data_IF_689644121097
#
_entry.id   IF_689644121097
#
_cell.length_a   1.000
_cell.length_b   1.000
_cell.length_c   1.000
_cell.angle_alpha   90.00
_cell.angle_beta   90.00
_cell.angle_gamma   90.00
#
_symmetry.space_group_name_H-M   'P 1'
#
loop_
_entity.id
_entity.type
_entity.pdbx_description
1 polymer ?
#
# COMPACT_ATOMS: atom_id res chain seq x y z
N UNK A 1 3.31 -19.01 1.40
CA UNK A 1 3.13 -18.42 2.79
C UNK A 1 3.43 -16.49 2.85
N UNK A 2 2.51 -15.99 3.08
CA UNK A 2 2.74 -14.66 3.53
C UNK A 2 3.74 -14.61 4.12
N UNK A 3 4.42 -13.25 3.77
CA UNK A 3 5.80 -12.52 5.12
C UNK A 3 5.19 -12.11 5.70
N UNK A 4 5.42 -11.82 7.05
CA UNK A 4 5.52 -11.28 7.91
C UNK A 4 4.89 -9.76 7.83
N UNK A 5 4.26 -9.08 8.49
CA UNK A 5 3.94 -7.91 8.26
C UNK A 5 5.13 -6.49 8.62
N UNK A 6 5.28 -5.77 7.58
CA UNK A 6 6.30 -4.89 8.16
C UNK A 6 5.43 -3.25 8.55
N UNK A 7 5.78 -2.61 9.39
CA UNK A 7 4.76 -1.17 9.65
C UNK A 7 5.88 -0.26 9.44
N UNK A 8 5.52 1.09 8.90
CA UNK A 8 6.15 1.98 8.40
C UNK A 8 5.51 3.30 9.26
N UNK A 9 5.69 3.80 10.02
CA UNK A 9 4.96 4.86 10.92
C UNK A 9 5.42 6.37 10.00
N UNK A 10 3.83 7.05 9.63
CA UNK A 10 4.28 8.36 9.23
C UNK A 10 3.00 9.30 10.50
N UNK A 11 3.20 9.17 11.86
CA UNK A 11 2.61 9.89 12.79
C UNK A 11 1.25 9.18 13.02
N UNK A 12 -0.20 9.80 12.72
CA UNK A 12 -1.32 8.99 12.86
C UNK A 12 -1.65 8.19 11.50
N UNK A 13 -0.92 8.67 10.81
CA UNK A 13 -0.77 7.74 9.54
C UNK A 13 0.38 6.53 9.36
N UNK A 14 -0.13 5.30 8.83
CA UNK A 14 0.98 4.38 8.64
C UNK A 14 1.01 3.80 7.53
N UNK A 15 2.19 3.05 7.05
CA UNK A 15 1.87 1.81 6.10
C UNK A 15 2.05 0.54 6.57
N UNK A 16 1.77 -0.40 6.29
CA UNK A 16 1.80 -1.79 6.14
C UNK A 16 2.18 -2.28 4.86
N UNK A 17 3.19 -3.44 5.11
CA UNK A 17 3.98 -3.61 3.72
C UNK A 17 4.02 -5.35 3.91
N UNK A 18 3.60 -6.57 3.29
CA UNK A 18 3.99 -8.14 3.73
C UNK A 18 3.76 -8.41 1.74
N UNK A 19 4.36 -9.52 1.47
CA UNK A 19 4.11 -10.17 0.22
C UNK A 19 2.74 -10.96 0.83
N UNK A 20 2.13 -11.02 -0.09
CA UNK A 20 0.78 -12.02 0.17
C UNK A 20 0.79 -13.27 -0.74
N UNK A 21 0.53 -14.04 -0.61
CA UNK A 21 0.60 -15.60 -1.58
C UNK A 21 -0.96 -16.22 -1.51
N UNK A 22 -2.03 -15.95 -2.12
CA UNK A 22 -3.08 -16.46 -1.92
C UNK A 22 -2.59 -18.23 -3.47
N UNK A 23 -3.71 -18.84 -3.46
CA UNK A 23 -4.34 -19.73 -4.53
C UNK A 23 -3.93 -19.78 -5.51
N UNK A 24 -4.03 -18.47 -6.52
CA UNK A 24 -4.25 -18.28 -7.85
C UNK A 24 -3.57 -16.80 -8.03
N UNK A 25 -3.06 -16.34 -7.01
CA UNK A 25 -2.43 -15.06 -7.11
C UNK A 25 -1.56 -15.03 -6.35
N UNK A 26 -0.55 -13.19 -5.83
CA UNK A 26 0.52 -13.42 -5.13
C UNK A 26 0.79 -12.02 -5.25
N UNK A 27 1.69 -11.10 -4.61
CA UNK A 27 2.46 -9.79 -5.04
C UNK A 27 2.49 -9.62 -3.75
N UNK A 28 3.36 -8.22 -3.80
CA UNK A 28 3.22 -7.26 -2.86
C UNK A 28 1.74 -6.38 -2.25
N UNK A 29 1.61 -6.71 -1.26
CA UNK A 29 0.81 -5.93 -0.70
C UNK A 29 0.77 -4.83 0.01
N UNK A 30 0.35 -3.29 0.00
CA UNK A 30 0.64 -2.28 0.61
C UNK A 30 -0.85 -2.05 1.44
N UNK A 31 -0.74 -1.51 2.86
CA UNK A 31 -2.45 -1.23 3.27
C UNK A 31 -2.03 0.44 4.07
N UNK A 32 -2.73 0.78 3.93
CA UNK A 32 -2.54 2.48 4.07
C UNK A 32 -3.58 2.57 5.53
N UNK A 33 -3.35 3.44 6.31
CA UNK A 33 -3.81 3.32 7.92
C UNK A 33 -4.11 4.97 8.00
N UNK A 34 -5.12 5.76 8.72
CA UNK A 34 -5.02 6.79 9.12
C UNK A 34 -6.68 7.14 9.99
N UNK A 35 -6.46 8.63 10.59
CA UNK A 35 -7.64 8.63 11.32
C UNK A 35 -8.95 8.79 10.58
N UNK A 36 -9.40 8.19 11.25
CA UNK A 36 -11.12 8.19 10.49
C UNK A 36 -12.50 8.60 11.75
N UNK A 37 -13.00 9.67 12.24
CA UNK A 37 -13.56 10.19 13.15
C UNK A 37 -13.40 9.75 15.10
N UNK A 38 -12.08 10.33 14.71
CA UNK A 38 -11.10 9.37 16.37
C UNK A 38 -10.77 8.03 16.29
N UNK A 39 -11.18 7.22 14.67
CA UNK A 39 -10.57 5.79 15.09
C UNK A 39 -9.41 5.63 13.77
N UNK A 40 -8.47 4.83 14.09
CA UNK A 40 -7.67 4.52 13.04
C UNK A 40 -8.35 3.79 12.27
N UNK A 41 -8.44 3.64 11.08
CA UNK A 41 -8.78 2.84 9.78
C UNK A 41 -7.89 2.32 8.71
N UNK A 42 -8.39 1.38 7.76
CA UNK A 42 -7.40 1.21 6.61
C UNK A 42 -8.44 1.54 5.97
N UNK A 43 -7.50 2.56 5.29
CA UNK A 43 -8.03 3.91 3.97
C UNK A 43 -7.68 3.53 2.70
N UNK A 44 -6.62 2.73 2.27
CA UNK A 44 -6.36 1.98 1.06
C UNK A 44 -5.44 0.75 1.47
N UNK A 45 -6.32 -0.31 0.14
CA UNK A 45 -5.42 -1.45 0.13
C UNK A 45 -4.52 -1.38 -1.66
N UNK A 46 -3.36 -1.61 -1.79
CA UNK A 46 -2.58 -1.50 -2.81
C UNK A 46 -2.21 -3.17 -2.86
N UNK A 47 -2.62 -4.09 -3.85
CA UNK A 47 -2.69 -5.39 -4.20
C UNK A 47 -1.44 -5.38 -5.49
N UNK A 48 -0.63 -5.17 -5.35
CA UNK A 48 0.34 -5.41 -6.63
C UNK A 48 0.84 -6.66 -6.65
N UNK A 49 -0.33 -7.68 -7.23
CA UNK A 49 -0.38 -9.31 -7.37
C UNK A 49 0.09 -9.06 -9.29
N UNK A 50 0.11 -9.99 -8.87
CA UNK A 50 0.32 -10.97 -10.61
C UNK A 50 -0.37 -11.00 -11.80
N UNK A 51 -1.13 -11.47 -11.25
CA UNK A 51 -2.19 -11.74 -12.06
C UNK A 51 -3.36 -10.72 -12.53
N UNK A 52 -4.49 -10.06 -11.08
CA UNK A 52 -4.95 -9.20 -10.50
C UNK A 52 -4.64 -8.08 -9.76
N UNK A 53 -3.51 -6.95 -10.41
CA UNK A 53 -3.03 -6.34 -9.46
C UNK A 53 -4.54 -4.99 -9.58
N UNK A 54 -4.84 -4.59 -8.43
CA UNK A 54 -5.87 -3.73 -8.23
C UNK A 54 -5.54 -2.67 -6.59
N UNK A 55 -6.46 -2.00 -6.49
CA UNK A 55 -6.10 -1.26 -5.11
C UNK A 55 -7.31 -0.70 -5.14
N UNK A 56 -7.74 -0.49 -3.34
CA UNK A 56 -9.15 -0.23 -3.00
C UNK A 56 -8.82 1.28 -2.02
N UNK A 57 -10.14 1.78 -2.73
CA UNK A 57 -10.05 3.18 -1.74
C UNK A 57 -11.10 3.02 -0.42
N UNK A 58 -11.42 3.94 0.68
CA UNK A 58 -12.03 3.88 1.58
C UNK A 58 -12.35 2.31 1.73
N UNK A 59 -11.53 1.30 2.13
CA UNK A 59 -11.86 -0.04 2.25
C UNK A 59 -12.40 -0.38 4.03
N UNK A 60 -12.84 0.56 4.68
CA UNK A 60 -13.48 0.44 5.59
C UNK A 60 -14.87 0.81 5.81
N UNK A 61 -15.19 1.16 4.31
CA UNK A 61 -16.68 1.86 4.49
C UNK A 61 -17.21 1.13 3.15
N UNK A 62 -16.80 1.60 2.05
CA UNK A 62 -17.73 1.60 0.45
C UNK A 62 -16.71 0.81 -0.08
N UNK A 63 -15.40 0.64 -0.25
CA UNK A 63 -14.70 -0.16 -0.88
C UNK A 63 -14.35 -0.10 -2.64
N UNK A 64 -13.92 0.83 -2.49
CA UNK A 64 -14.18 0.96 -4.21
C UNK A 64 -13.02 0.07 -5.10
N UNK A 65 -13.00 -0.64 -5.78
CA UNK A 65 -12.08 -1.13 -6.31
C UNK A 65 -11.60 -0.90 -7.77
N UNK A 66 -10.32 -0.75 -7.97
CA UNK A 66 -9.54 -0.17 -9.79
C UNK A 66 -8.77 -0.99 -9.82
N UNK A 67 -8.61 -2.09 -10.69
CA UNK A 67 -7.75 -2.44 -12.05
C UNK A 67 -6.89 -1.74 -12.20
N UNK A 68 -5.39 -2.55 -12.01
CA UNK A 68 -4.30 -1.80 -12.43
C UNK A 68 -3.88 -2.24 -13.47
N UNK A 69 -3.46 -1.54 -15.05
CA UNK A 69 -2.17 -2.26 -15.76
C UNK A 69 -1.34 -3.78 -14.64
N UNK A 70 -0.95 -4.75 -15.59
CA UNK A 70 -0.11 -5.87 -15.07
C UNK A 70 1.27 -5.24 -15.35
N UNK A 71 1.33 -4.32 -16.82
CA UNK A 71 3.42 -3.70 -16.28
C UNK A 71 3.62 -3.15 -14.86
N UNK A 72 4.26 -3.75 -14.43
CA UNK A 72 4.96 -3.11 -13.23
C UNK A 72 4.15 -2.39 -12.10
N UNK A 73 2.90 -3.16 -11.67
CA UNK A 73 2.24 -2.56 -11.07
C UNK A 73 2.73 -2.13 -9.31
N UNK A 74 3.79 -2.75 -9.07
CA UNK A 74 4.32 -2.48 -7.58
C UNK A 74 4.91 -0.88 -8.12
N UNK A 75 5.78 -0.71 -9.11
CA UNK A 75 6.11 0.94 -9.44
C UNK A 75 5.41 1.98 -9.86
N UNK A 76 3.96 1.48 -10.35
CA UNK A 76 2.96 2.69 -10.37
C UNK A 76 2.26 2.80 -9.03
N UNK A 77 2.01 1.71 -7.86
CA UNK A 77 1.81 1.96 -6.95
C UNK A 77 2.38 3.00 -5.76
N UNK A 78 4.15 2.42 -6.13
CA UNK A 78 4.92 3.46 -5.14
C UNK A 78 4.81 4.66 -5.52
N UNK A 79 4.70 5.28 -7.04
CA UNK A 79 5.03 6.59 -7.80
C UNK A 79 3.51 7.29 -7.24
N UNK A 80 2.16 6.38 -7.21
CA UNK A 80 1.00 7.27 -6.73
C UNK A 80 1.17 7.62 -5.52
N UNK A 81 1.41 6.20 -4.30
CA UNK A 81 1.60 6.80 -2.87
C UNK A 81 2.50 8.20 -2.79
N UNK A 82 4.01 8.30 -3.02
CA UNK A 82 4.75 9.22 -3.46
C UNK A 82 3.82 10.74 -3.66
N UNK A 83 3.09 10.56 -5.10
CA UNK A 83 2.98 11.79 -5.24
C UNK A 83 1.15 12.39 -4.90
N UNK A 84 0.36 11.27 -4.56
CA UNK A 84 -0.98 11.37 -4.14
C UNK A 84 -0.99 11.63 -2.98
N UNK A 85 -0.62 11.57 -2.07
CA UNK A 85 -0.72 11.54 -0.31
C UNK A 85 -1.89 12.43 -0.17
N UNK A 86 -2.21 13.54 -0.37
CA UNK A 86 -3.23 13.94 0.11
C UNK A 86 -4.61 13.90 -0.94
N UNK A 87 -4.78 13.44 -1.91
CA UNK A 87 -5.49 12.78 -2.91
C UNK A 87 -6.22 11.92 -2.30
N UNK A 88 -5.36 10.73 -1.84
CA UNK A 88 -5.33 9.57 -1.56
C UNK A 88 -6.24 9.76 -0.02
N UNK A 89 -5.77 10.45 1.10
CA UNK A 89 -6.73 10.59 2.16
C UNK A 89 -7.63 11.61 2.12
N UNK A 90 -7.98 12.33 1.05
CA UNK A 90 -9.18 13.27 0.97
C UNK A 90 -10.54 11.76 -0.25
N UNK A 91 -9.94 11.06 -0.48
CA UNK A 91 -10.28 10.23 -1.10
C UNK A 91 -11.27 9.16 -0.39
N UNK A 92 -10.49 8.73 0.57
CA UNK A 92 -10.68 8.41 1.70
C UNK A 92 -11.45 8.27 2.73
N UNK A 93 -11.90 10.06 2.65
CA UNK A 93 -12.69 10.38 3.66
C UNK A 93 -11.68 10.92 5.06
N UNK A 94 -10.58 10.48 5.64
CA UNK A 94 -9.84 10.91 6.32
C UNK A 94 -9.75 12.26 6.82
N UNK A 95 -9.40 12.28 7.84
CA UNK A 95 -9.02 13.61 8.68
C UNK A 95 -7.42 14.40 7.39
N UNK A 96 -8.03 15.43 7.43
CA UNK A 96 -6.22 16.18 6.93
C UNK A 96 -5.22 16.21 7.52
N UNK A 97 -4.14 15.96 6.92
CA UNK A 97 -3.04 15.92 7.57
C UNK A 97 -2.27 16.89 8.05
N UNK A 98 -1.49 17.15 9.32
CA UNK A 98 -1.03 18.02 9.33
C UNK A 98 0.56 18.41 8.64
N UNK A 99 1.21 19.40 8.69
CA UNK A 99 1.93 19.54 7.60
C UNK A 99 3.64 18.80 8.05
N UNK A 100 3.62 18.57 9.42
CA UNK A 100 4.26 17.36 9.72
C UNK A 100 4.01 16.31 9.05
N UNK A 101 3.01 16.07 9.12
CA UNK A 101 2.42 14.08 8.73
C UNK A 101 2.49 14.58 7.27
N UNK A 102 2.56 15.83 6.25
CA UNK A 102 3.34 15.42 4.87
C UNK A 102 4.83 15.82 4.76
N UNK A 103 5.57 16.46 5.31
CA UNK A 103 6.73 16.28 5.47
C UNK A 103 7.03 14.66 6.22
N UNK A 104 6.95 14.37 7.15
CA UNK A 104 7.06 13.04 7.62
C UNK A 104 6.49 11.70 6.24
N UNK A 105 5.58 12.35 5.69
CA UNK A 105 5.01 11.82 4.48
C UNK A 105 6.30 10.82 3.50
N UNK A 106 6.98 12.49 2.91
CA UNK A 106 8.23 12.07 2.42
C UNK A 106 9.89 10.64 2.61
N UNK A 107 9.96 11.40 3.84
CA UNK A 107 10.23 9.75 4.70
C UNK A 107 9.63 8.98 4.56
N UNK A 108 8.70 8.44 5.09
CA UNK A 108 8.14 7.10 5.18
C UNK A 108 7.78 6.73 3.97
N UNK A 109 7.91 7.24 2.37
CA UNK A 109 7.69 6.75 1.84
C UNK A 109 8.95 6.00 1.10
N UNK A 110 9.95 6.80 1.39
CA UNK A 110 11.29 6.60 1.14
C UNK A 110 11.44 4.91 1.61
N UNK A 111 11.18 4.92 3.26
CA UNK A 111 11.28 3.19 3.51
C UNK A 111 10.62 2.49 3.14
N UNK A 112 9.23 2.96 2.65
CA UNK A 112 8.49 1.81 2.35
C UNK A 112 8.58 1.61 0.91
N UNK A 113 8.97 2.21 0.10
CA UNK A 113 9.76 1.87 -1.53
C UNK A 113 10.71 0.99 -0.93
N UNK A 114 11.79 1.27 -0.37
CA UNK A 114 13.15 0.58 -0.20
C UNK A 114 12.54 -0.92 0.47
N UNK A 115 12.16 -1.05 1.34
CA UNK A 115 10.80 -2.33 2.04
C UNK A 115 10.19 -2.89 0.37
N UNK A 116 9.21 -2.66 -0.15
CA UNK A 116 8.19 -3.08 -0.34
C UNK A 116 9.30 -3.84 -1.85
N UNK A 117 10.12 -3.09 -2.61
CA UNK A 117 11.52 -3.29 -3.94
C UNK A 117 11.85 -4.74 -3.14
N UNK A 118 12.82 -4.46 -2.14
CA UNK A 118 13.42 -5.61 -1.39
C UNK A 118 12.18 -6.93 -1.07
N UNK A 119 10.98 -6.77 -0.58
CA UNK A 119 10.08 -8.18 -0.55
C UNK A 119 10.06 -8.90 -1.96
N UNK A 120 9.48 -7.75 -2.97
CA UNK A 120 9.50 -8.02 -4.13
C UNK A 120 10.32 -9.09 -5.11
N UNK A 121 11.68 -8.53 -4.84
CA UNK A 121 13.01 -9.22 -5.11
C UNK A 121 13.00 -10.25 -4.00
N UNK A 122 12.63 -10.64 -3.00
CA UNK A 122 13.49 -11.55 -2.34
C UNK A 122 11.75 -12.48 -2.70
N UNK A 123 10.75 -12.63 -2.55
CA UNK A 123 9.88 -13.56 -2.60
C UNK A 123 9.13 -13.27 -3.83
N UNK A 124 9.07 -12.62 -4.80
CA UNK A 124 8.45 -12.80 -6.12
C UNK A 124 9.59 -12.98 -7.22
N UNK A 125 10.27 -12.81 -7.12
CA UNK A 125 11.62 -13.83 -7.96
C UNK A 125 11.74 -14.83 -7.97
N UNK A 126 11.52 -15.80 -7.19
CA UNK A 126 11.88 -17.12 -7.40
C UNK A 126 10.40 -17.65 -8.14
N UNK A 127 11.36 -18.57 -9.31
CA UNK A 127 11.02 -19.39 -10.25
C UNK A 127 10.29 -20.74 -9.88
N UNK A 128 8.48 -20.88 -10.06
CA UNK A 128 8.31 -21.52 -9.76
C UNK A 128 9.11 -23.06 -10.18
N UNK A 129 9.41 -24.24 -9.69
CA UNK A 129 9.69 -25.22 -9.98
C UNK A 129 7.89 -26.19 -10.31
N UNK A 130 7.66 -26.35 -11.68
CA UNK A 130 6.56 -27.03 -12.19
C UNK A 130 6.20 -28.21 -11.44
#
# INVERSE_FOLDING_TARGET
MDTPEEQINNGRFHWNVKYRKLENDEGVTIRFFGPVQGETKELARFDCFRQTPHFHIAFYDHDTVTLLDREKPLAVVLEKIELEFNELIAACGSDVPTDQERENHVQSTKNLRGRAIHIDQEFGSVPRSD
#
